data_IF_729114834580
#
_entry.id   IF_729114834580
#
_cell.length_a   1.000
_cell.length_b   1.000
_cell.length_c   1.000
_cell.angle_alpha   90.00
_cell.angle_beta   90.00
_cell.angle_gamma   90.00
#
_symmetry.space_group_name_H-M   'P 1'
#
loop_
_entity.id
_entity.type
_entity.pdbx_description
1 polymer ?
#
# COMPACT_ATOMS: atom_id res chain seq x y z
N UNK A 1 -43.81 13.18 17.81
CA UNK A 1 -42.49 13.12 18.23
C UNK A 1 -41.78 13.33 17.01
N UNK A 2 -40.92 14.35 16.54
CA UNK A 2 -40.24 15.21 15.76
C UNK A 2 -39.21 13.94 16.27
N UNK A 3 -38.42 13.40 14.95
CA UNK A 3 -36.88 12.86 15.12
C UNK A 3 -35.92 14.03 15.22
N UNK A 4 -35.58 14.65 16.23
CA UNK A 4 -33.99 15.10 16.26
C UNK A 4 -33.14 14.76 15.41
N UNK A 5 -32.86 16.26 14.39
CA UNK A 5 -31.54 16.18 13.06
C UNK A 5 -30.55 15.34 14.32
N UNK A 6 -30.48 14.06 13.42
CA UNK A 6 -28.99 13.40 13.36
C UNK A 6 -28.04 14.45 13.44
N UNK A 7 -27.19 15.05 14.79
CA UNK A 7 -26.09 16.02 14.75
C UNK A 7 -24.95 14.92 13.93
N UNK A 8 -24.99 15.77 12.67
CA UNK A 8 -23.64 15.55 12.14
C UNK A 8 -22.34 15.79 12.64
N UNK A 9 -21.67 14.65 13.24
CA UNK A 9 -20.60 14.73 13.41
C UNK A 9 -19.60 15.32 12.94
N UNK A 10 -19.23 15.86 12.87
CA UNK A 10 -17.95 17.03 12.51
C UNK A 10 -16.82 16.12 12.51
N UNK A 11 -16.24 15.55 11.74
CA UNK A 11 -15.42 14.57 11.70
C UNK A 11 -14.22 14.55 12.39
N UNK A 12 -13.34 14.29 13.31
CA UNK A 12 -12.10 14.53 14.07
C UNK A 12 -11.31 14.79 12.98
N UNK A 13 -10.30 15.68 12.83
CA UNK A 13 -9.20 15.74 11.88
C UNK A 13 -8.23 15.50 12.73
N UNK A 14 -7.64 14.57 11.84
CA UNK A 14 -6.24 13.58 11.96
C UNK A 14 -4.98 14.86 11.46
N UNK A 15 -4.13 15.12 12.92
CA UNK A 15 -2.91 16.10 12.59
C UNK A 15 -2.17 15.10 12.39
N UNK A 16 -1.74 13.74 12.60
CA UNK A 16 -0.80 12.25 12.34
C UNK A 16 -1.19 11.51 11.87
N UNK A 17 -0.59 10.37 11.54
CA UNK A 17 -1.11 9.08 11.33
C UNK A 17 -1.20 8.43 12.49
N UNK A 18 -2.25 7.39 12.24
CA UNK A 18 -2.40 6.16 13.70
C UNK A 18 -1.81 4.56 12.95
N UNK A 19 -1.73 4.08 13.70
CA UNK A 19 -1.26 2.73 13.33
C UNK A 19 -2.48 2.13 13.20
N UNK A 20 -2.45 1.23 11.69
CA UNK A 20 -4.25 0.23 11.23
C UNK A 20 -3.11 -0.96 11.63
N UNK A 21 -2.16 -1.31 11.43
CA UNK A 21 -1.54 -2.86 12.28
C UNK A 21 -0.35 -2.01 12.77
N UNK A 22 -0.39 -2.82 14.10
CA UNK A 22 1.01 -2.62 14.55
C UNK A 22 2.14 -2.91 13.87
N UNK A 23 3.66 -3.22 15.07
CA UNK A 23 4.54 -4.01 14.31
C UNK A 23 4.37 -5.29 15.11
N UNK A 24 3.52 -5.55 15.88
CA UNK A 24 3.30 -7.28 16.44
C UNK A 24 1.83 -7.59 14.93
N UNK A 25 2.12 -7.00 13.93
CA UNK A 25 1.25 -7.33 12.99
C UNK A 25 -0.50 -7.81 13.24
N UNK A 26 -1.16 -7.03 14.54
CA UNK A 26 -2.60 -6.73 15.12
C UNK A 26 -2.84 -5.57 14.81
N UNK A 27 -3.87 -5.50 13.73
CA UNK A 27 -5.06 -4.93 13.70
C UNK A 27 -5.84 -3.96 14.45
N UNK A 28 -5.77 -2.89 14.30
CA UNK A 28 -6.33 -1.77 15.28
C UNK A 28 -7.38 -0.94 15.03
N UNK A 29 -8.21 -0.63 15.81
CA UNK A 29 -10.01 0.25 15.43
C UNK A 29 -9.52 1.73 15.88
N UNK A 30 -8.03 2.27 15.58
CA UNK A 30 -8.16 3.53 16.25
C UNK A 30 -8.50 4.37 15.33
N UNK A 31 -8.55 3.93 13.71
CA UNK A 31 -8.97 4.93 12.38
C UNK A 31 -10.21 4.63 12.53
N UNK A 32 -11.42 4.20 13.47
CA UNK A 32 -12.80 4.61 13.19
C UNK A 32 -13.17 5.65 13.90
N UNK A 33 -12.75 6.33 14.42
CA UNK A 33 -12.81 7.73 15.12
C UNK A 33 -12.76 9.22 14.38
N UNK A 34 -11.96 8.79 12.95
CA UNK A 34 -11.64 9.75 12.05
C UNK A 34 -12.80 9.55 10.87
N UNK A 35 -13.42 8.14 10.86
CA UNK A 35 -13.96 7.87 9.72
C UNK A 35 -15.89 8.20 10.15
N UNK A 36 -16.61 8.18 8.52
CA UNK A 36 -18.17 8.86 8.89
C UNK A 36 -18.54 7.84 8.13
N UNK A 37 -19.03 7.80 7.96
CA UNK A 37 -20.90 7.03 7.68
C UNK A 37 -21.38 7.18 6.45
N UNK A 38 -20.44 7.30 4.99
CA UNK A 38 -20.83 8.16 4.06
C UNK A 38 -19.86 6.84 3.01
N UNK A 39 -20.66 6.88 1.78
CA UNK A 39 -19.87 5.69 0.87
C UNK A 39 -18.70 6.67 -0.34
N UNK A 40 -18.41 7.78 0.11
CA UNK A 40 -17.99 8.85 -1.06
C UNK A 40 -16.44 9.35 -0.27
N UNK A 41 -15.72 7.89 -0.30
CA UNK A 41 -14.33 8.15 0.11
C UNK A 41 -12.87 7.22 -1.19
N UNK A 42 -11.77 7.22 -0.87
CA UNK A 42 -10.78 7.09 -1.77
C UNK A 42 -9.76 6.42 -1.05
N UNK A 43 -9.42 5.36 -1.32
CA UNK A 43 -8.14 4.17 -0.63
C UNK A 43 -6.88 4.66 -1.55
N UNK A 44 -5.27 5.31 -0.89
CA UNK A 44 -4.43 5.24 -1.39
C UNK A 44 -3.29 4.50 -0.82
N UNK A 45 -2.83 3.57 -0.95
CA UNK A 45 -1.89 2.84 -0.34
C UNK A 45 -0.47 2.93 -1.08
N UNK A 46 0.29 2.87 -0.34
CA UNK A 46 2.08 3.51 -0.70
C UNK A 46 2.92 1.84 -0.68
N UNK A 47 3.41 1.63 -1.45
CA UNK A 47 4.31 0.08 -1.29
C UNK A 47 5.79 0.07 -1.94
N UNK A 48 6.66 -0.45 -1.67
CA UNK A 48 8.27 -0.11 -1.79
C UNK A 48 8.98 -0.89 -1.08
N UNK A 49 10.25 -0.72 -1.66
CA UNK A 49 11.70 -1.04 -0.75
C UNK A 49 11.80 -0.27 0.39
N UNK A 50 13.15 -0.85 1.19
CA UNK A 50 13.56 0.20 2.28
C UNK A 50 14.14 1.38 1.32
N UNK A 51 14.49 2.58 1.88
CA UNK A 51 15.10 3.72 1.62
C UNK A 51 14.22 4.90 0.66
N UNK A 52 13.17 4.39 -0.60
CA UNK A 52 12.87 4.62 -1.53
C UNK A 52 11.90 5.55 -0.91
N UNK A 53 11.91 6.49 -0.08
CA UNK A 53 11.20 7.25 0.35
C UNK A 53 9.58 7.65 0.48
N UNK A 54 9.29 6.88 0.64
CA UNK A 54 7.45 6.16 0.70
C UNK A 54 6.92 7.40 1.65
N UNK A 55 7.36 7.36 2.58
CA UNK A 55 6.74 8.12 3.57
C UNK A 55 6.96 9.34 3.45
N UNK A 56 8.05 9.88 2.66
CA UNK A 56 8.01 11.41 2.17
C UNK A 56 7.49 11.61 1.20
N UNK A 57 7.11 10.84 0.57
CA UNK A 57 6.05 11.34 -1.19
C UNK A 57 4.86 11.06 -0.59
N UNK A 58 4.37 10.65 0.47
CA UNK A 58 2.82 10.34 1.08
C UNK A 58 2.99 11.99 1.63
N UNK A 59 4.02 12.25 2.30
CA UNK A 59 3.71 13.64 3.03
C UNK A 59 3.34 14.36 2.28
N UNK A 60 4.13 14.74 1.00
CA UNK A 60 3.95 15.99 0.13
C UNK A 60 2.27 15.18 -0.91
N UNK A 61 1.83 14.36 -0.68
CA UNK A 61 0.97 14.09 -1.78
C UNK A 61 -0.85 14.68 -0.43
N UNK A 62 -0.54 14.20 0.34
CA UNK A 62 -1.23 14.25 1.41
C UNK A 62 -1.55 15.97 1.67
N UNK A 63 -0.86 16.53 1.25
CA UNK A 63 -0.60 18.21 2.28
C UNK A 63 -0.63 18.52 3.03
N UNK A 64 -0.28 17.46 3.87
CA UNK A 64 -0.31 17.54 5.30
C UNK A 64 1.52 17.38 5.55
N UNK A 65 2.45 17.85 5.95
CA UNK A 65 3.63 18.03 6.81
C UNK A 65 3.94 17.11 7.97
N UNK A 66 2.95 16.81 8.85
CA UNK A 66 3.25 16.00 9.92
C UNK A 66 1.98 14.70 9.77
N UNK A 67 1.56 14.26 8.38
CA UNK A 67 0.59 12.79 8.07
C UNK A 67 1.86 11.98 8.41
N UNK A 68 2.92 11.56 8.02
CA UNK A 68 3.78 10.63 7.96
C UNK A 68 5.22 10.43 8.80
N UNK A 69 5.02 9.71 9.70
CA UNK A 69 6.85 10.24 10.27
C UNK A 69 7.34 9.58 9.43
N UNK A 70 9.14 10.38 9.33
CA UNK A 70 10.01 9.83 8.51
C UNK A 70 10.92 9.55 9.20
N UNK A 71 11.99 8.74 8.27
CA UNK A 71 13.27 8.04 8.69
C UNK A 71 14.55 8.95 9.22
N UNK A 72 14.45 8.50 10.43
CA UNK A 72 15.23 9.91 11.11
C UNK A 72 16.83 9.28 11.03
N UNK A 73 17.69 9.93 10.91
CA UNK A 73 19.39 9.32 11.18
C UNK A 73 19.94 8.50 11.89
N UNK A 74 19.00 8.60 13.13
CA UNK A 74 19.39 7.75 14.17
C UNK A 74 18.83 6.11 14.43
N UNK A 75 17.42 6.38 13.27
CA UNK A 75 17.05 4.78 13.04
C UNK A 75 17.94 4.46 11.90
N UNK A 76 18.53 4.87 11.19
CA UNK A 76 19.38 5.26 9.83
C UNK A 76 20.56 3.97 10.44
N UNK A 77 21.38 5.21 11.03
CA UNK A 77 23.05 4.38 11.88
C UNK A 77 22.24 2.60 12.64
N UNK A 78 20.94 2.71 13.28
CA UNK A 78 20.67 1.54 14.06
C UNK A 78 20.55 0.74 12.75
N UNK A 79 19.96 0.97 11.61
CA UNK A 79 19.86 0.05 10.83
C UNK A 79 18.08 -0.59 10.79
N UNK A 80 17.39 0.40 11.03
CA UNK A 80 15.63 0.29 11.77
C UNK A 80 15.00 0.80 10.58
N UNK A 81 14.27 0.38 10.27
CA UNK A 81 12.91 0.49 9.66
C UNK A 81 12.30 1.52 9.70
N UNK A 82 12.05 2.69 8.80
CA UNK A 82 11.49 3.78 8.95
C UNK A 82 10.22 3.86 9.17
N UNK A 83 9.42 2.91 9.12
CA UNK A 83 7.77 2.79 9.27
C UNK A 83 7.93 1.28 10.06
N UNK A 84 7.45 1.07 10.93
CA UNK A 84 6.89 -0.57 11.58
C UNK A 84 5.30 -0.69 11.28
N UNK A 85 5.19 -1.98 10.83
CA UNK A 85 3.24 -2.29 10.83
C UNK A 85 3.06 -1.57 9.40
N UNK A 86 1.64 -1.19 9.69
CA UNK A 86 0.95 -0.05 8.74
C UNK A 86 0.27 1.40 8.92
N UNK A 87 0.59 2.16 8.83
CA UNK A 87 0.04 3.41 8.98
C UNK A 87 -0.85 3.83 8.46
N UNK A 88 -2.35 4.64 9.01
CA UNK A 88 -2.98 4.99 7.87
C UNK A 88 -3.54 6.91 8.45
N UNK A 89 -3.51 7.72 7.31
CA UNK A 89 -3.95 9.10 7.83
C UNK A 89 -5.22 9.58 6.84
N UNK A 90 -6.05 10.00 7.22
CA UNK A 90 -6.74 10.31 6.65
C UNK A 90 -7.36 12.01 6.97
N UNK A 91 -7.44 12.36 4.99
CA UNK A 91 -7.69 13.89 4.59
C UNK A 91 -8.98 14.11 5.00
N UNK A 92 -8.42 15.53 4.98
CA UNK A 92 -10.06 16.69 5.05
C UNK A 92 -10.76 16.19 3.88
N UNK A 93 -10.45 15.79 2.48
CA UNK A 93 -11.05 15.56 1.55
C UNK A 93 -11.47 13.68 1.22
N UNK A 94 -11.48 13.34 2.16
CA UNK A 94 -11.52 12.07 2.71
C UNK A 94 -11.16 10.98 1.71
N UNK A 95 -10.00 11.23 1.75
CA UNK A 95 -9.15 9.82 1.06
C UNK A 95 -7.73 9.35 2.33
N UNK A 96 -8.15 8.31 2.31
CA UNK A 96 -7.66 7.16 3.35
C UNK A 96 -6.18 6.44 2.36
N UNK A 97 -5.13 7.49 2.88
CA UNK A 97 -3.46 7.17 2.81
C UNK A 97 -3.37 6.18 3.94
N UNK A 98 -2.57 5.11 2.86
CA UNK A 98 -2.11 3.69 3.94
C UNK A 98 -0.48 3.70 3.60
N UNK A 99 0.53 4.18 4.39
CA UNK A 99 1.88 3.59 4.25
C UNK A 99 2.39 2.37 4.83
N UNK A 100 3.22 1.61 3.91
CA UNK A 100 2.99 0.21 4.78
C UNK A 100 4.65 -0.06 4.56
N UNK A 101 4.92 -0.67 5.94
CA UNK A 101 6.19 -0.96 6.11
C UNK A 101 7.07 -1.40 4.98
N UNK A 102 8.12 -0.91 5.18
CA UNK A 102 9.07 -1.04 3.58
C UNK A 102 9.07 -3.48 3.55
N UNK A 103 8.70 -3.35 2.34
CA UNK A 103 8.51 -4.49 1.46
C UNK A 103 10.15 -5.22 1.52
N UNK A 104 10.35 -6.67 1.70
CA UNK A 104 11.46 -7.65 1.23
C UNK A 104 12.50 -6.73 2.48
N UNK A 105 12.29 -6.36 3.52
CA UNK A 105 13.12 -5.85 5.06
C UNK A 105 13.54 -6.48 5.83
N UNK A 106 14.68 -6.87 5.40
CA UNK A 106 15.54 -7.83 6.15
C UNK A 106 14.90 -7.25 8.24
N UNK A 107 15.07 -6.05 8.15
CA UNK A 107 15.13 -5.78 9.41
C UNK A 107 13.81 -5.95 9.80
N UNK A 108 12.56 -5.88 9.33
CA UNK A 108 11.17 -6.18 9.63
C UNK A 108 11.17 -8.00 10.13
N UNK A 109 12.35 -8.59 8.97
CA UNK A 109 11.75 -10.07 9.69
C UNK A 109 12.39 -10.45 10.39
N UNK A 110 13.60 -9.77 10.78
CA UNK A 110 14.92 -10.28 12.39
C UNK A 110 13.48 -9.80 13.31
N UNK A 111 12.97 -8.57 13.37
CA UNK A 111 12.10 -8.44 14.76
C UNK A 111 10.81 -9.47 15.14
N UNK A 112 10.29 -10.03 13.54
CA UNK A 112 9.44 -11.36 13.72
C UNK A 112 9.99 -12.44 14.22
N UNK A 113 10.86 -12.58 13.52
CA UNK A 113 11.68 -14.23 14.10
C UNK A 113 11.89 -13.76 15.49
N UNK A 114 12.93 -13.08 16.39
CA UNK A 114 12.46 -12.49 17.08
C UNK A 114 11.93 -13.02 17.95
N UNK A 115 10.65 -12.14 17.88
CA UNK A 115 9.25 -12.68 18.52
C UNK A 115 8.76 -13.75 18.62
N UNK A 116 9.06 -14.39 17.25
CA UNK A 116 8.45 -15.90 16.96
C UNK A 116 9.51 -16.75 17.50
N UNK A 117 10.38 -16.44 17.69
CA UNK A 117 11.76 -17.44 19.26
C UNK A 117 11.04 -17.63 19.95
N UNK A 118 10.91 -16.21 20.95
CA UNK A 118 10.01 -16.40 22.50
C UNK A 118 9.48 -17.14 22.55
N UNK A 119 8.06 -16.81 21.51
CA UNK A 119 6.94 -17.96 21.83
C UNK A 119 6.91 -18.94 21.25
N UNK A 120 7.98 -19.45 20.84
CA UNK A 120 8.59 -21.04 19.84
C UNK A 120 9.02 -21.72 21.26
N UNK A 121 10.09 -21.33 21.98
CA UNK A 121 11.25 -21.47 23.31
C UNK A 121 9.72 -22.35 23.87
N UNK A 122 8.24 -22.19 24.15
CA UNK A 122 7.32 -22.50 24.92
C UNK A 122 6.93 -23.70 23.69
N UNK A 123 6.84 -23.92 22.80
CA UNK A 123 6.71 -24.96 21.67
C UNK A 123 7.52 -25.44 20.87
N UNK A 124 7.89 -26.66 21.14
CA UNK A 124 8.65 -27.61 20.37
C UNK A 124 8.38 -28.18 19.35
N UNK A 125 8.34 -28.07 17.91
CA UNK A 125 7.88 -28.51 17.07
C UNK A 125 7.49 -28.12 15.40
N UNK A 126 7.76 -26.66 15.33
CA UNK A 126 7.66 -25.98 14.16
C UNK A 126 8.78 -25.87 13.59
N UNK A 127 9.22 -26.26 12.34
CA UNK A 127 10.30 -25.51 11.41
C UNK A 127 10.01 -24.08 11.05
N UNK A 128 10.93 -23.27 11.80
CA UNK A 128 11.48 -22.22 11.74
C UNK A 128 11.61 -22.03 10.48
N UNK A 129 11.22 -20.75 9.70
CA UNK A 129 11.19 -20.14 8.56
C UNK A 129 12.42 -19.50 8.31
N UNK A 130 13.30 -19.63 7.29
CA UNK A 130 14.73 -18.43 7.04
C UNK A 130 14.86 -17.34 6.98
N UNK A 131 15.32 -16.64 7.19
CA UNK A 131 15.46 -15.27 6.62
C UNK A 131 14.99 -14.57 6.14
N UNK A 132 15.14 -14.95 4.84
CA UNK A 132 14.90 -14.84 3.67
C UNK A 132 13.56 -14.86 3.02
N UNK A 133 13.01 -16.42 3.24
CA UNK A 133 11.50 -16.86 3.22
C UNK A 133 10.69 -15.99 4.03
N UNK A 134 10.98 -15.81 5.29
CA UNK A 134 10.04 -14.59 6.43
C UNK A 134 9.76 -13.49 5.46
N UNK A 135 10.86 -12.41 4.69
CA UNK A 135 11.02 -11.50 4.29
C UNK A 135 9.74 -11.41 3.30
N UNK A 136 10.10 -12.42 2.23
CA UNK A 136 9.37 -12.98 1.37
C UNK A 136 8.07 -13.11 2.09
N UNK A 137 7.32 -13.53 2.99
CA UNK A 137 6.18 -14.10 3.30
C UNK A 137 5.34 -12.97 3.94
N UNK A 138 5.94 -12.01 4.93
CA UNK A 138 5.95 -10.57 5.24
C UNK A 138 5.51 -9.81 4.28
N UNK A 139 6.06 -9.64 3.24
CA UNK A 139 6.13 -8.79 2.05
C UNK A 139 4.67 -9.15 1.17
N UNK A 140 4.45 -10.45 0.78
CA UNK A 140 3.46 -11.14 0.28
C UNK A 140 1.92 -10.51 1.40
N UNK A 141 1.98 -10.96 2.60
CA UNK A 141 0.37 -11.13 3.50
C UNK A 141 0.77 -9.27 3.44
N UNK A 142 2.04 -8.14 3.54
CA UNK A 142 1.31 -6.95 3.39
C UNK A 142 0.53 -7.08 1.73
N UNK A 143 1.07 -7.01 0.70
CA UNK A 143 0.76 -7.08 -0.50
C UNK A 143 -0.72 -7.39 -0.69
N UNK A 144 -0.95 -8.48 -0.05
CA UNK A 144 -2.08 -9.03 -0.28
C UNK A 144 -3.56 -8.34 0.56
N UNK A 145 -2.87 -8.34 1.19
CA UNK A 145 -4.10 -6.92 2.42
C UNK A 145 -4.04 -6.28 1.87
N UNK A 146 -3.12 -5.15 1.23
CA UNK A 146 -3.70 -3.95 0.20
C UNK A 146 -4.23 -3.87 -1.13
N UNK A 147 -3.93 -5.22 -1.87
CA UNK A 147 -4.57 -5.52 -2.87
C UNK A 147 -5.90 -6.02 -2.70
N UNK A 148 -6.48 -5.85 -1.40
CA UNK A 148 -7.88 -6.16 -0.54
C UNK A 148 -8.42 -5.07 -0.42
N UNK A 149 -7.84 -3.81 -0.15
CA UNK A 149 -9.03 -2.89 0.48
C UNK A 149 -8.26 -1.66 -0.18
N UNK A 150 -7.44 -1.37 -1.12
CA UNK A 150 -7.15 0.01 -1.69
C UNK A 150 -7.42 -0.20 -3.28
N UNK A 151 -7.91 1.36 -3.53
CA UNK A 151 -8.09 1.58 -4.68
C UNK A 151 -6.92 1.71 -5.90
N UNK A 152 -5.79 2.26 -5.12
CA UNK A 152 -4.57 3.03 -5.88
C UNK A 152 -3.62 2.50 -4.90
N UNK A 153 -2.63 1.43 -5.97
CA UNK A 153 -1.87 1.01 -4.94
C UNK A 153 -0.05 2.09 -5.43
N UNK A 154 0.69 2.68 -4.98
CA UNK A 154 2.03 3.49 -5.76
C UNK A 154 3.21 2.51 -5.13
N UNK A 155 3.49 2.38 -6.10
CA UNK A 155 4.35 1.27 -6.29
C UNK A 155 5.99 2.43 -6.00
N UNK A 156 6.44 2.90 -5.16
CA UNK A 156 7.54 3.46 -5.30
C UNK A 156 8.91 2.96 -5.29
N UNK A 157 9.27 3.03 -6.25
CA UNK A 157 11.28 2.63 -6.51
C UNK A 157 12.27 3.86 -6.82
N UNK A 158 13.21 3.40 -6.98
CA UNK A 158 14.74 4.16 -7.25
C UNK A 158 14.71 4.60 -8.24
N UNK A 159 16.33 3.72 -8.84
CA UNK A 159 16.66 4.27 -10.04
C UNK A 159 16.38 3.51 -11.49
N UNK A 160 15.82 2.04 -10.85
CA UNK A 160 15.48 1.21 -11.80
C UNK A 160 14.37 0.47 -11.72
N UNK A 161 13.52 -0.27 -11.96
CA UNK A 161 12.57 -1.14 -11.88
C UNK A 161 13.14 -2.52 -11.50
N UNK A 162 12.81 -2.98 -10.50
CA UNK A 162 13.58 -4.00 -9.52
C UNK A 162 12.63 -5.32 -9.85
N UNK A 163 13.16 -6.46 -10.57
CA UNK A 163 12.60 -7.01 -10.60
C UNK A 163 12.07 -8.15 -9.94
N UNK A 164 12.58 -8.43 -8.49
CA UNK A 164 12.21 -9.07 -7.17
C UNK A 164 10.86 -8.28 -7.10
N UNK A 165 10.57 -7.05 -7.00
CA UNK A 165 9.56 -6.31 -6.36
C UNK A 165 8.40 -7.23 -7.37
N UNK A 166 8.95 -6.52 -9.02
CA UNK A 166 7.60 -6.86 -9.89
C UNK A 166 7.44 -8.48 -9.45
N UNK A 167 8.42 -9.25 -9.62
CA UNK A 167 7.88 -10.60 -9.38
C UNK A 167 7.15 -10.72 -7.92
N UNK A 168 7.39 -9.98 -6.89
CA UNK A 168 6.71 -10.20 -5.91
C UNK A 168 4.93 -9.64 -5.69
N UNK A 169 4.95 -8.39 -6.72
CA UNK A 169 3.63 -7.68 -7.08
C UNK A 169 2.93 -8.84 -7.80
N UNK A 170 3.13 -9.68 -8.78
CA UNK A 170 2.44 -10.39 -9.50
C UNK A 170 2.44 -11.36 -8.68
N UNK A 171 3.09 -12.34 -7.98
CA UNK A 171 3.02 -13.26 -6.60
C UNK A 171 2.33 -13.22 -6.15
N UNK A 172 1.63 -11.63 -5.48
CA UNK A 172 0.71 -11.12 -4.46
C UNK A 172 -1.09 -11.24 -5.64
N UNK A 173 -0.83 -11.16 -6.49
CA UNK A 173 -1.58 -11.32 -6.99
C UNK A 173 -2.90 -12.22 -6.97
N UNK A 174 -1.96 -13.15 -7.23
CA UNK A 174 -2.20 -14.65 -7.71
C UNK A 174 -2.44 -15.45 -5.94
N UNK A 175 -1.61 -14.91 -4.90
CA UNK A 175 -2.19 -15.61 -3.70
C UNK A 175 -2.85 -14.54 -2.57
N UNK A 176 -3.66 -13.54 -3.42
CA UNK A 176 -4.35 -12.39 -2.69
C UNK A 176 -6.28 -13.31 -2.68
N UNK A 177 -6.77 -13.66 -1.71
CA UNK A 177 -8.01 -14.15 -1.13
C UNK A 177 -8.95 -13.82 -1.85
N UNK A 178 -9.87 -14.06 -2.83
CA UNK A 178 -11.33 -13.60 -3.07
C UNK A 178 -12.34 -13.28 -1.58
N UNK A 179 -12.30 -12.37 -0.94
CA UNK A 179 -13.21 -11.67 -0.75
C UNK A 179 -14.78 -11.76 -0.73
N UNK A 180 -15.06 -11.73 -2.02
CA UNK A 180 -16.55 -11.35 -2.47
C UNK A 180 -17.51 -12.56 -1.72
N UNK A 181 -18.66 -11.89 -1.39
CA UNK A 181 -20.00 -12.53 -1.04
C UNK A 181 -20.51 -13.68 -2.34
N UNK A 182 -20.62 -12.73 -3.24
CA UNK A 182 -20.93 -13.30 -4.58
C UNK A 182 -19.84 -14.37 -5.43
N UNK A 183 -20.22 -14.84 -5.81
CA UNK A 183 -19.25 -15.84 -7.38
C UNK A 183 -19.19 -14.62 -8.80
N UNK A 184 -20.67 -13.86 -8.50
CA UNK A 184 -20.78 -13.51 -10.05
C UNK A 184 -20.22 -11.72 -9.87
N UNK A 185 -19.62 -11.59 -8.44
CA UNK A 185 -18.95 -9.93 -8.06
C UNK A 185 -17.49 -10.20 -9.04
N UNK A 186 -16.67 -9.63 -9.74
CA UNK A 186 -15.53 -8.68 -10.11
C UNK A 186 -14.54 -8.60 -9.20
N UNK A 187 -13.55 -9.76 -9.03
CA UNK A 187 -12.49 -9.66 -8.24
C UNK A 187 -12.18 -8.24 -8.14
N UNK A 188 -11.80 -7.84 -7.00
CA UNK A 188 -11.47 -6.36 -7.15
C UNK A 188 -10.05 -6.32 -7.14
N UNK A 189 -9.04 -5.39 -8.07
CA UNK A 189 -7.91 -5.37 -8.13
C UNK A 189 -7.60 -3.88 -8.23
N UNK A 190 -6.61 -3.29 -7.42
CA UNK A 190 -6.23 -1.91 -7.37
C UNK A 190 -5.76 -1.60 -8.95
N UNK A 191 -5.31 -0.14 -9.05
CA UNK A 191 -4.65 0.76 -10.04
C UNK A 191 -3.33 0.61 -9.41
N UNK A 192 -2.74 0.12 -10.38
CA UNK A 192 -0.69 0.25 -10.10
C UNK A 192 -0.47 1.71 -10.59
N UNK A 193 0.15 2.35 -9.65
CA UNK A 193 1.11 3.49 -10.23
C UNK A 193 2.82 3.22 -9.88
N UNK A 194 3.26 3.20 -10.39
CA UNK A 194 4.70 3.34 -10.57
C UNK A 194 5.52 4.78 -10.50
N UNK A 195 6.13 4.89 -9.33
CA UNK A 195 6.79 5.83 -9.19
C UNK A 195 8.09 6.03 -8.80
N UNK A 196 8.97 6.67 -9.69
CA UNK A 196 10.49 6.38 -9.70
C UNK A 196 11.03 7.05 -9.18
N UNK A 197 11.94 8.01 -7.94
CA UNK A 197 12.32 8.51 -7.37
C UNK A 197 14.14 8.95 -8.26
N UNK A 198 14.35 9.97 -8.03
CA UNK A 198 15.72 10.22 -8.10
C UNK A 198 16.05 10.27 -9.56
N UNK A 199 17.34 10.31 -10.20
CA UNK A 199 18.12 10.32 -11.68
C UNK A 199 18.08 8.56 -12.21
N UNK A 200 17.31 9.04 -13.32
CA UNK A 200 16.93 7.70 -13.90
C UNK A 200 17.82 7.25 -14.55
N UNK A 201 18.76 6.04 -14.30
CA UNK A 201 19.74 5.51 -15.47
C UNK A 201 19.12 4.92 -16.90
N UNK A 202 18.18 5.04 -17.28
CA UNK A 202 17.23 4.02 -17.96
C UNK A 202 16.19 5.00 -19.01
N UNK A 203 15.94 5.29 -20.01
CA UNK A 203 14.76 5.98 -20.92
C UNK A 203 13.16 5.90 -20.22
N UNK A 204 12.37 6.57 -20.11
CA UNK A 204 11.39 6.56 -19.96
C UNK A 204 10.35 5.90 -20.64
N UNK A 205 10.99 5.50 -21.99
CA UNK A 205 10.45 4.28 -23.36
C UNK A 205 10.65 3.18 -22.68
N UNK A 206 12.16 2.71 -22.36
CA UNK A 206 12.40 1.62 -22.08
C UNK A 206 11.46 0.88 -20.82
N UNK A 207 11.67 2.17 -19.65
CA UNK A 207 10.91 1.91 -18.29
C UNK A 207 9.73 1.27 -18.35
N UNK A 208 8.60 1.98 -19.82
CA UNK A 208 7.32 1.93 -19.87
C UNK A 208 6.99 0.08 -20.79
N UNK A 209 7.73 -0.15 -21.83
CA UNK A 209 8.10 -1.04 -22.28
C UNK A 209 8.50 -2.14 -21.67
N UNK A 210 9.12 -2.21 -20.26
CA UNK A 210 9.31 -3.12 -19.55
C UNK A 210 8.29 -3.46 -19.14
N UNK A 211 7.81 -2.32 -18.40
CA UNK A 211 6.27 -2.74 -17.05
C UNK A 211 5.22 -2.92 -17.96
N UNK A 212 5.09 -3.03 -18.87
CA UNK A 212 3.69 -3.21 -20.04
C UNK A 212 4.40 -4.70 -20.65
N UNK A 213 5.28 -5.21 -20.59
CA UNK A 213 5.74 -6.64 -20.99
C UNK A 213 5.72 -6.89 -19.26
N UNK A 214 5.90 -6.48 -18.50
CA UNK A 214 5.91 -7.35 -17.06
C UNK A 214 4.22 -7.61 -16.71
N UNK A 215 3.85 -6.29 -17.27
CA UNK A 215 2.37 -6.87 -16.26
C UNK A 215 1.13 -6.89 -17.78
N UNK A 216 1.70 -7.63 -18.63
CA UNK A 216 0.75 -7.84 -20.21
C UNK A 216 -0.34 -8.83 -19.59
N UNK A 217 -0.29 -9.70 -18.92
CA UNK A 217 -0.97 -10.95 -18.29
C UNK A 217 -1.36 -10.77 -17.25
N UNK A 218 -1.01 -9.49 -16.29
CA UNK A 218 -2.15 -9.28 -15.06
C UNK A 218 -2.95 -8.47 -15.14
N UNK A 219 -4.00 -9.24 -14.00
CA UNK A 219 -5.35 -8.63 -14.22
C UNK A 219 -5.10 -6.98 -13.22
N UNK A 220 -4.33 -6.52 -12.85
CA UNK A 220 -3.94 -5.21 -12.08
C UNK A 220 -3.86 -4.66 -12.71
N UNK A 221 -4.68 -2.96 -12.89
CA UNK A 221 -4.65 -1.92 -13.10
C UNK A 221 -3.44 -1.66 -13.77
N UNK A 222 -2.44 -1.63 -14.52
CA UNK A 222 -1.73 -0.76 -14.74
C UNK A 222 -1.32 0.34 -15.73
N UNK A 223 -2.54 0.43 -16.04
CA UNK A 223 -2.61 1.32 -17.39
C UNK A 223 -4.04 2.22 -16.66
N UNK A 224 -4.45 3.45 -17.40
CA UNK A 224 -4.95 4.48 -16.93
C UNK A 224 -5.24 5.83 -17.46
N UNK A 225 -6.13 7.12 -17.15
CA UNK A 225 -5.56 8.48 -18.33
C UNK A 225 -4.70 9.22 -16.95
N UNK A 226 -3.94 8.93 -15.83
CA UNK A 226 -3.39 9.28 -15.19
C UNK A 226 -2.03 9.92 -16.01
N UNK A 227 -1.41 9.39 -17.26
CA UNK A 227 -0.20 10.00 -18.18
C UNK A 227 -1.27 11.39 -18.47
N UNK A 228 -2.01 11.40 -18.35
CA UNK A 228 -3.02 13.28 -19.35
C UNK A 228 -3.11 14.44 -18.26
N UNK A 229 -2.54 13.68 -16.82
CA UNK A 229 -2.11 14.89 -15.94
C UNK A 229 -0.64 15.24 -15.73
N UNK A 230 0.26 13.93 -15.79
CA UNK A 230 1.73 14.14 -15.14
C UNK A 230 2.31 14.08 -16.38
N UNK A 231 2.61 15.07 -16.76
CA UNK A 231 3.36 14.78 -18.11
C UNK A 231 3.10 14.30 -19.54
N UNK A 232 4.27 14.65 -20.71
CA UNK A 232 3.40 14.40 -22.05
C UNK A 232 2.93 12.77 -22.65
N UNK A 233 1.56 13.05 -22.89
CA UNK A 233 1.23 12.18 -23.51
C UNK A 233 1.96 10.98 -24.46
N UNK A 234 3.09 10.95 -24.66
CA UNK A 234 3.83 10.59 -25.77
C UNK A 234 4.47 9.27 -25.61
N UNK A 235 4.50 8.88 -24.71
CA UNK A 235 5.88 7.44 -24.96
C UNK A 235 5.30 5.78 -23.98
N UNK A 236 4.20 6.02 -23.28
CA UNK A 236 3.92 5.04 -22.40
C UNK A 236 1.74 5.10 -22.06
N UNK A 237 1.82 3.43 -22.44
CA UNK A 237 0.81 3.14 -22.02
C UNK A 237 0.59 2.64 -20.45
N UNK A 238 1.56 2.61 -19.49
CA UNK A 238 1.69 2.22 -18.64
C UNK A 238 1.38 3.55 -17.50
N UNK A 239 0.56 3.43 -16.24
CA UNK A 239 1.27 4.51 -15.21
C UNK A 239 2.70 4.85 -14.53
N UNK A 240 3.29 5.28 -15.14
CA UNK A 240 4.70 5.48 -14.79
C UNK A 240 4.63 7.18 -14.91
N UNK A 241 5.24 7.17 -13.49
CA UNK A 241 5.76 8.67 -13.04
C UNK A 241 6.53 9.14 -12.32
N UNK A 242 7.91 9.75 -12.94
CA UNK A 242 9.29 10.09 -12.65
C UNK A 242 9.47 11.53 -11.76
N UNK A 243 9.63 10.93 -10.95
CA UNK A 243 10.10 12.37 -10.04
C UNK A 243 11.45 12.94 -10.15
N UNK A 244 11.08 14.14 -10.28
CA UNK A 244 12.89 14.66 -10.57
C UNK A 244 13.38 15.48 -9.15
N UNK A 245 14.54 15.05 -9.34
CA UNK A 245 15.78 15.88 -7.82
C UNK A 245 15.36 17.56 -8.23
N UNK A 246 15.25 18.15 -8.90
CA UNK A 246 14.62 19.53 -8.95
C UNK A 246 12.96 19.92 -8.30
N UNK A 247 13.76 20.58 -7.25
CA UNK A 247 12.78 21.06 -5.97
C UNK A 247 11.34 22.05 -6.84
N UNK A 248 11.69 22.38 -7.70
CA UNK A 248 10.81 23.20 -8.33
C UNK A 248 9.80 22.55 -8.87
N UNK A 249 10.42 21.26 -10.39
CA UNK A 249 9.82 20.42 -10.96
C UNK A 249 9.19 19.35 -10.02
N UNK A 250 9.88 19.16 -9.12
CA UNK A 250 9.02 17.58 -8.00
C UNK A 250 7.49 18.45 -7.68
N UNK A 251 7.87 19.91 -7.17
CA UNK A 251 6.58 20.36 -6.75
C UNK A 251 5.48 20.15 -7.89
N UNK A 252 5.29 20.70 -9.16
CA UNK A 252 4.67 20.67 -9.96
C UNK A 252 4.16 19.68 -10.32
N UNK A 253 5.16 18.62 -10.20
CA UNK A 253 4.69 16.61 -11.11
C UNK A 253 3.85 16.59 -9.46
N UNK A 254 4.19 16.38 -8.57
CA UNK A 254 3.38 16.14 -6.98
C UNK A 254 2.19 16.58 -7.32
N UNK A 255 2.06 18.00 -7.37
CA UNK A 255 0.52 18.73 -7.43
C UNK A 255 -0.83 18.05 -8.99
N UNK A 256 0.44 17.64 -9.87
CA UNK A 256 -0.11 17.46 -10.97
C UNK A 256 -0.39 15.95 -10.78
N UNK A 257 0.36 15.38 -10.19
CA UNK A 257 0.13 13.74 -9.88
C UNK A 257 -0.86 13.54 -8.74
N UNK A 258 -0.75 14.16 -7.81
CA UNK A 258 -2.03 14.60 -6.66
C UNK A 258 -3.64 14.81 -7.64
N UNK A 259 -3.72 15.68 -8.34
CA UNK A 259 -4.79 15.47 -9.47
C UNK A 259 -5.28 14.63 -10.04
N UNK A 260 -4.31 13.93 -10.69
CA UNK A 260 -5.14 13.39 -11.35
C UNK A 260 -4.67 11.70 -10.71
N UNK A 261 -4.18 11.41 -9.31
CA UNK A 261 -4.74 10.44 -8.46
C UNK A 261 -6.02 10.51 -7.84
N UNK A 262 -6.59 11.76 -7.42
CA UNK A 262 -7.71 11.93 -6.90
C UNK A 262 -9.22 12.10 -8.58
N UNK A 263 -8.86 12.10 -9.38
CA UNK A 263 -9.39 11.92 -10.73
C UNK A 263 -9.72 10.52 -11.01
N UNK A 264 -8.37 9.40 -10.45
CA UNK A 264 -9.20 7.82 -10.93
C UNK A 264 -10.08 7.71 -10.60
N UNK A 265 -10.86 6.16 -11.36
CA UNK A 265 -12.11 5.90 -10.93
C UNK A 265 -11.97 5.36 -9.52
N UNK A 266 -12.69 5.25 -8.80
CA UNK A 266 -13.04 4.82 -7.78
C UNK A 266 -13.21 3.42 -7.93
N UNK A 267 -12.92 2.49 -7.47
CA UNK A 267 -13.17 1.57 -7.58
C UNK A 267 -14.21 0.41 -6.47
N UNK A 268 -15.35 -0.21 -6.89
CA UNK A 268 -16.17 -0.21 -6.13
C UNK A 268 -15.80 -1.09 -5.79
N UNK A 269 -15.43 -1.52 -4.31
CA UNK A 269 -15.00 -2.95 -3.35
C UNK A 269 -16.13 -4.18 -3.41
N UNK A 270 -17.13 -3.70 -3.31
CA UNK A 270 -18.46 -4.52 -3.41
C UNK A 270 -19.46 -3.62 -4.54
N UNK A 271 -20.88 -4.70 -4.41
CA UNK A 271 -21.88 -4.05 -5.29
C UNK A 271 -22.74 -2.86 -4.60
N UNK A 272 -22.42 -3.73 -2.74
CA UNK A 272 -23.61 -2.93 -2.33
C UNK A 272 -22.18 -1.84 -1.60
N UNK A 273 -22.65 -0.19 -1.90
CA UNK A 273 -21.63 1.03 -1.86
C UNK A 273 -20.94 0.49 -0.19
N UNK A 274 -19.70 0.51 0.01
CA UNK A 274 -19.59 0.33 1.28
C UNK A 274 -19.42 2.06 1.79
N UNK A 275 -19.70 2.63 3.64
CA UNK A 275 -19.48 3.06 3.89
C UNK A 275 -17.63 3.30 4.43
N UNK A 276 -17.09 4.01 4.65
CA UNK A 276 -15.74 4.43 5.58
C UNK A 276 -15.77 3.53 6.30
N UNK A 277 -16.67 3.60 7.70
CA UNK A 277 -16.63 2.74 8.78
C UNK A 277 -16.86 1.32 8.30
N UNK A 278 -17.70 0.40 7.27
CA UNK A 278 -17.91 -0.04 7.05
C UNK A 278 -16.52 -0.91 6.37
N UNK A 279 -15.89 -0.05 5.57
CA UNK A 279 -14.88 -0.18 4.83
C UNK A 279 -13.84 -0.75 5.34
N UNK A 280 -13.88 -0.34 6.94
CA UNK A 280 -12.41 -0.32 8.22
C UNK A 280 -13.21 -2.27 8.93
N UNK A 281 -14.29 -2.12 8.78
CA UNK A 281 -14.45 -3.82 8.96
C UNK A 281 -14.17 -4.76 8.41
N UNK A 282 -14.57 -4.45 6.92
CA UNK A 282 -13.87 -4.92 5.34
C UNK A 282 -12.63 -5.47 5.44
N UNK A 283 -11.72 -4.39 5.61
CA UNK A 283 -10.14 -4.49 6.10
C UNK A 283 -9.50 -5.34 7.59
N UNK A 284 -10.52 -5.24 8.14
CA UNK A 284 -9.81 -6.27 9.35
C UNK A 284 -9.98 -7.50 8.85
N UNK A 285 -11.23 -7.78 8.79
CA UNK A 285 -11.80 -9.16 7.58
C UNK A 285 -11.11 -9.58 6.70
N UNK A 286 -10.11 -8.83 6.10
CA UNK A 286 -9.56 -8.98 4.91
C UNK A 286 -7.74 -9.36 5.23
N UNK A 287 -7.75 -8.77 7.03
CA UNK A 287 -6.27 -8.53 7.11
C UNK A 287 -6.10 -10.62 8.15
N UNK A 288 -7.44 -10.27 8.51
CA UNK A 288 -7.33 -11.99 9.37
C UNK A 288 -7.78 -13.08 8.15
N UNK A 289 -8.30 -13.06 6.95
CA UNK A 289 -8.01 -13.82 5.94
C UNK A 289 -6.93 -13.94 5.53
N UNK A 290 -6.25 -12.57 4.85
CA UNK A 290 -5.09 -13.02 4.34
C UNK A 290 -3.67 -13.81 5.60
N UNK A 291 -3.42 -13.13 6.68
CA UNK A 291 -3.02 -13.77 7.76
C UNK A 291 -3.53 -15.28 7.94
N UNK A 292 -4.18 -15.89 7.62
CA UNK A 292 -4.34 -17.16 7.87
C UNK A 292 -4.58 -17.77 6.28
N UNK A 293 -4.19 -17.18 5.30
CA UNK A 293 -4.23 -18.17 4.02
C UNK A 293 -3.52 -19.19 3.99
N UNK A 294 -4.41 -20.70 3.81
CA UNK A 294 -3.65 -21.68 3.00
C UNK A 294 -3.02 -21.74 1.74
N UNK A 295 -3.11 -20.22 1.08
CA UNK A 295 -2.60 -20.32 -0.16
C UNK A 295 -0.80 -19.67 -0.21
N UNK A 296 -0.60 -18.82 0.93
CA UNK A 296 0.61 -18.32 1.19
C UNK A 296 1.29 -19.11 2.18
N UNK A 297 0.50 -19.86 3.07
CA UNK A 297 1.17 -20.67 3.92
C UNK A 297 1.68 -22.11 2.75
N UNK A 298 0.89 -22.33 2.05
CA UNK A 298 1.82 -23.29 0.90
C UNK A 298 2.72 -22.76 0.09
N UNK A 299 2.60 -21.82 -0.33
CA UNK A 299 3.66 -20.93 -0.70
C UNK A 299 5.00 -20.74 -0.02
N UNK A 300 4.86 -21.21 1.01
CA UNK A 300 5.66 -20.60 2.19
C UNK A 300 6.89 -22.00 2.47
N UNK A 301 6.05 -22.98 2.15
CA UNK A 301 6.69 -24.59 2.91
C UNK A 301 7.63 -24.68 1.33
N UNK A 302 7.03 -24.00 -0.10
CA UNK A 302 8.01 -24.29 -1.21
C UNK A 302 8.70 -23.00 -1.42
N UNK A 303 9.21 -22.19 -0.39
CA UNK A 303 10.23 -21.39 -0.26
C UNK A 303 11.84 -22.07 -0.07
N UNK A 304 12.65 -22.13 -0.63
CA UNK A 304 14.01 -23.24 0.18
C UNK A 304 14.77 -22.68 1.20
#
# INVERSE_FOLDING_TARGET
MEKEPVKDQVPRSMSTSCQLVTEELVFQETLTQFLLEQPDFYVIACVGLPGVGKSTLMRQLSGCPTSFSLLTRDKITNAEPGTLGIEAFVTSDRVVWIDCQPLMSAGVAERDIARSRETYKENLGSEALTLSATTEVLALHTLAFIYCVADVVLVVQDHFPNPHLIRLLQTAEMLKPNLSVDESTVDHLPNLVFIHQGKQHMSTKSMNEFYHRCFQTSRLRYKSKLNQFVGKPADGQTNLVILPDDSFAFKQIIDQLRCGLLALPKLTLNPLALSEKTWLMFAHKAWETVRKSALINEYSRLLP
#
